data_IF_277294228545
#
_entry.id   IF_277294228545
#
_cell.length_a   1.000
_cell.length_b   1.000
_cell.length_c   1.000
_cell.angle_alpha   90.00
_cell.angle_beta   90.00
_cell.angle_gamma   90.00
#
_symmetry.space_group_name_H-M   'P 1'
#
loop_
_entity.id
_entity.type
_entity.pdbx_description
1 polymer ?
#
# COMPACT_ATOMS: atom_id res chain seq x y z
N UNK A 1 4.51 4.64 5.14
CA UNK A 1 4.90 3.00 5.41
C UNK A 1 4.30 2.37 5.58
N UNK A 2 3.78 2.15 3.75
CA UNK A 2 3.61 0.55 3.22
C UNK A 2 4.64 -0.01 2.53
N UNK A 3 5.57 0.81 1.92
CA UNK A 3 6.58 0.13 1.32
C UNK A 3 7.50 -0.79 2.07
N UNK A 4 7.80 -0.42 3.44
CA UNK A 4 8.86 -1.21 3.93
C UNK A 4 8.19 -2.51 4.41
N UNK A 5 6.53 -2.82 3.79
CA UNK A 5 5.66 -3.92 4.46
C UNK A 5 5.47 -4.65 3.51
N UNK A 6 6.06 -3.95 1.98
CA UNK A 6 5.33 -4.68 0.90
C UNK A 6 6.93 -5.20 0.46
N UNK A 7 7.86 -4.71 1.11
CA UNK A 7 9.05 -5.24 0.40
C UNK A 7 9.86 -6.63 1.49
N UNK A 8 8.71 -6.72 2.38
CA UNK A 8 8.67 -8.24 3.98
C UNK A 8 7.91 -9.04 3.27
N UNK A 9 6.83 -8.65 2.24
CA UNK A 9 5.94 -9.67 1.24
C UNK A 9 6.51 -10.17 0.21
N UNK A 10 7.64 -9.58 -0.14
CA UNK A 10 8.45 -9.67 -1.75
C UNK A 10 7.59 -9.20 -2.71
N UNK A 11 7.38 -8.15 -2.21
CA UNK A 11 6.83 -7.17 -3.53
C UNK A 11 7.00 -5.61 -3.50
N UNK A 12 7.91 -5.18 -4.37
CA UNK A 12 8.16 -3.96 -4.35
C UNK A 12 7.58 -3.19 -5.88
N UNK A 13 7.05 -1.73 -5.17
CA UNK A 13 6.43 -0.54 -6.15
C UNK A 13 7.11 0.58 -5.92
N UNK A 14 7.51 1.42 -6.80
CA UNK A 14 7.58 3.15 -6.68
C UNK A 14 6.30 3.62 -6.20
N UNK A 15 6.61 4.48 -4.75
CA UNK A 15 5.48 5.50 -4.05
C UNK A 15 5.16 6.67 -5.01
N UNK A 16 3.60 7.20 -4.88
CA UNK A 16 3.95 8.13 -5.85
C UNK A 16 3.98 9.65 -5.30
N UNK A 17 4.88 9.30 -4.23
CA UNK A 17 5.31 10.83 -3.91
C UNK A 17 6.28 10.80 -4.45
N UNK A 18 7.23 9.94 -5.19
CA UNK A 18 8.38 9.92 -6.22
C UNK A 18 7.88 10.87 -7.15
N UNK A 19 6.46 11.29 -7.55
CA UNK A 19 6.15 11.50 -8.55
C UNK A 19 5.51 12.82 -8.88
N UNK A 20 5.18 13.71 -7.66
CA UNK A 20 4.64 14.80 -7.24
C UNK A 20 5.58 15.99 -6.86
N UNK A 21 5.63 16.95 -7.36
CA UNK A 21 6.75 18.45 -6.52
C UNK A 21 6.53 18.46 -5.49
N UNK A 22 4.88 18.50 -4.84
CA UNK A 22 4.76 18.32 -3.54
C UNK A 22 4.44 17.34 -2.96
N UNK A 23 3.27 17.53 -1.48
CA UNK A 23 3.65 16.86 -0.69
C UNK A 23 2.09 15.83 -0.96
N UNK A 24 1.92 15.63 -2.37
CA UNK A 24 0.39 14.37 -3.12
C UNK A 24 1.07 13.53 -3.22
N UNK A 25 0.12 12.48 -4.07
CA UNK A 25 0.66 10.73 -3.95
C UNK A 25 0.48 9.85 -3.12
N UNK A 26 0.51 10.28 -1.74
CA UNK A 26 0.30 9.33 -0.91
C UNK A 26 -0.55 8.37 -1.06
N UNK A 27 -1.63 8.47 -1.95
CA UNK A 27 -2.74 7.49 -2.26
C UNK A 27 -2.43 7.14 -3.84
N UNK A 28 -1.18 7.09 -4.23
CA UNK A 28 -1.06 6.42 -5.65
C UNK A 28 0.07 5.73 -5.52
N UNK A 29 0.73 4.70 -6.54
CA UNK A 29 1.45 3.72 -6.27
C UNK A 29 1.63 3.52 -8.48
N UNK A 30 3.09 3.86 -8.20
CA UNK A 30 3.34 2.78 -9.67
C UNK A 30 4.17 1.65 -9.83
N UNK A 31 3.11 0.90 -10.89
CA UNK A 31 3.57 -0.66 -11.36
C UNK A 31 4.27 -0.82 -12.77
N UNK A 32 5.42 -1.80 -12.67
CA UNK A 32 5.85 -2.27 -13.70
C UNK A 32 5.91 -3.16 -14.30
N UNK A 33 5.12 -4.01 -15.59
CA UNK A 33 5.25 -5.43 -15.88
C UNK A 33 6.15 -5.32 -17.01
N UNK A 34 7.26 -4.88 -17.12
CA UNK A 34 8.44 -4.65 -18.51
C UNK A 34 9.27 -6.35 -18.30
N UNK A 35 9.49 -6.67 -17.22
CA UNK A 35 10.39 -7.86 -17.20
C UNK A 35 10.03 -8.83 -16.39
N UNK A 36 8.61 -8.70 -15.12
CA UNK A 36 8.25 -10.37 -14.86
C UNK A 36 7.57 -11.16 -15.91
N UNK A 37 7.71 -12.26 -15.52
CA UNK A 37 6.68 -13.10 -16.44
C UNK A 37 5.16 -12.98 -15.68
N UNK A 38 4.39 -13.26 -17.05
CA UNK A 38 2.59 -13.64 -16.10
C UNK A 38 2.56 -13.98 -14.92
N UNK A 39 3.21 -15.09 -14.68
CA UNK A 39 2.91 -15.74 -13.11
C UNK A 39 3.51 -14.88 -11.97
N UNK A 40 4.87 -14.84 -12.45
CA UNK A 40 5.38 -13.50 -11.27
C UNK A 40 4.44 -12.35 -11.22
N UNK A 41 4.10 -11.62 -12.53
CA UNK A 41 3.16 -10.74 -12.04
C UNK A 41 1.79 -11.06 -11.23
N UNK A 42 0.83 -12.10 -11.20
CA UNK A 42 0.09 -12.69 -10.45
C UNK A 42 0.48 -13.15 -9.42
N UNK A 43 1.48 -13.68 -8.96
CA UNK A 43 2.01 -14.03 -7.17
C UNK A 43 2.35 -12.19 -6.83
N UNK A 44 3.01 -11.56 -7.62
CA UNK A 44 3.39 -10.35 -7.31
C UNK A 44 2.07 -9.32 -7.00
N UNK A 45 1.10 -9.22 -7.77
CA UNK A 45 -0.37 -8.97 -7.26
C UNK A 45 -0.86 -9.47 -6.14
N UNK A 46 -0.93 -10.52 -6.02
CA UNK A 46 -1.67 -11.68 -4.97
C UNK A 46 -1.17 -11.19 -3.83
N UNK A 47 0.93 -10.91 -3.28
CA UNK A 47 1.35 -10.04 -2.05
C UNK A 47 0.67 -8.75 -1.97
N UNK A 48 1.10 -7.98 -3.26
CA UNK A 48 0.62 -6.59 -2.79
C UNK A 48 -0.83 -6.87 -2.60
N UNK A 49 -1.67 -7.61 -2.67
CA UNK A 49 -3.22 -7.40 -2.24
C UNK A 49 -3.10 -8.07 -0.88
N UNK A 50 -2.50 -8.75 -0.66
CA UNK A 50 -2.20 -8.78 1.09
C UNK A 50 -1.94 -7.65 2.12
N UNK A 51 -1.11 -6.95 1.52
CA UNK A 51 -0.29 -5.69 2.00
C UNK A 51 -1.49 -4.24 1.96
N UNK A 52 -2.31 -4.62 1.30
CA UNK A 52 -3.00 -3.33 1.30
C UNK A 52 -3.73 -3.55 2.14
N UNK A 53 -4.73 -5.23 2.00
CA UNK A 53 -5.68 -5.19 2.84
C UNK A 53 -5.48 -5.27 4.66
N UNK A 54 -4.06 -5.45 4.35
CA UNK A 54 -3.62 -5.46 6.46
C UNK A 54 -3.20 -3.95 6.36
N UNK A 55 -3.10 -2.86 5.77
CA UNK A 55 -3.18 -1.12 5.81
C UNK A 55 -4.53 -1.19 5.84
N UNK A 56 -5.61 -1.09 5.14
CA UNK A 56 -6.72 -1.21 5.27
C UNK A 56 -7.34 -1.24 6.47
N UNK A 57 -7.39 -2.60 6.96
CA UNK A 57 -7.68 -3.28 8.14
C UNK A 57 -6.64 -2.21 9.21
N UNK A 58 -5.82 -1.76 9.71
CA UNK A 58 -5.10 -0.74 10.54
C UNK A 58 -5.71 0.22 10.49
N UNK A 59 -5.95 1.24 9.22
CA UNK A 59 -6.64 2.37 8.84
C UNK A 59 -8.08 2.08 9.53
N UNK A 60 -8.54 1.26 9.19
CA UNK A 60 -10.04 1.11 9.93
C UNK A 60 -10.28 1.04 11.30
N UNK A 61 -9.39 -0.30 11.94
CA UNK A 61 -9.07 -0.08 13.02
C UNK A 61 -8.93 1.12 13.81
N UNK A 62 -7.77 2.10 13.65
CA UNK A 62 -7.91 3.66 14.16
C UNK A 62 -8.76 4.30 14.11
N UNK A 63 -9.65 4.44 12.81
CA UNK A 63 -10.63 5.26 12.80
C UNK A 63 -11.93 4.78 13.52
N UNK A 64 -11.59 3.63 14.21
CA UNK A 64 -13.01 3.00 14.95
C UNK A 64 -12.72 3.88 16.49
N UNK A 65 -11.91 3.78 16.77
CA UNK A 65 -11.02 4.28 18.66
C UNK A 65 -11.06 5.81 18.44
N UNK A 66 -11.13 6.83 17.37
CA UNK A 66 -11.33 7.82 17.43
C UNK A 66 -12.44 8.41 17.32
N UNK A 67 -13.83 7.75 16.88
CA UNK A 67 -15.12 7.68 16.86
C UNK A 67 -15.46 7.75 18.22
N UNK A 68 -14.97 6.83 19.18
CA UNK A 68 -15.28 6.76 20.70
C UNK A 68 -14.83 7.67 21.55
N UNK A 69 -14.09 8.67 20.93
CA UNK A 69 -13.63 9.48 21.67
C UNK A 69 -13.90 11.09 21.39
N UNK A 70 -15.06 11.20 20.93
CA UNK A 70 -15.46 12.34 20.67
C UNK A 70 -16.91 12.55 21.13
N UNK A 71 -17.82 12.12 22.42
CA UNK A 71 -18.87 11.98 22.97
C UNK A 71 -19.05 12.80 24.54
N UNK A 72 -17.84 13.18 25.01
CA UNK A 72 -17.76 13.68 25.97
C UNK A 72 -17.47 15.72 25.64
#
# INVERSE_FOLDING_TARGET
>A
AMLNRAVSELVAYTPGTAFYASDQGHQNIRLSFCYPTPDEIREGVRRLAKVVHREMELVKLFASQQKGKSND
#
